data_IF_455806255042
#
_entry.id   IF_455806255042
#
_cell.length_a   1.000
_cell.length_b   1.000
_cell.length_c   1.000
_cell.angle_alpha   90.00
_cell.angle_beta   90.00
_cell.angle_gamma   90.00
#
_symmetry.space_group_name_H-M   'P 1'
#
loop_
_entity.id
_entity.type
_entity.pdbx_description
1 polymer ?
#
# COMPACT_ATOMS: atom_id res chain seq x y z
N UNK A 1 6.44 19.37 -6.88
CA UNK A 1 7.49 19.07 -6.51
C UNK A 1 7.66 18.07 -7.67
N UNK A 2 8.63 18.27 -8.73
CA UNK A 2 8.99 17.77 -9.92
C UNK A 2 9.46 16.18 -9.31
N UNK A 3 8.66 15.14 -9.40
CA UNK A 3 9.36 13.93 -9.37
C UNK A 3 10.13 13.43 -10.38
N UNK A 4 11.39 12.74 -9.42
CA UNK A 4 12.57 12.39 -9.64
C UNK A 4 12.75 11.43 -10.56
N UNK A 5 13.82 11.40 -11.61
CA UNK A 5 13.67 10.52 -12.96
C UNK A 5 13.70 9.21 -12.52
N UNK A 6 13.26 8.54 -13.12
CA UNK A 6 13.17 6.75 -12.85
C UNK A 6 14.68 6.35 -12.46
N UNK A 7 15.92 6.81 -13.48
CA UNK A 7 16.63 6.10 -12.85
C UNK A 7 17.60 6.68 -11.45
N UNK A 8 17.51 7.96 -10.88
CA UNK A 8 17.87 8.50 -9.89
C UNK A 8 17.02 7.77 -8.63
N UNK A 9 15.52 7.47 -8.61
CA UNK A 9 14.60 6.99 -8.05
C UNK A 9 15.29 5.12 -7.43
N UNK A 10 15.57 4.49 -8.82
CA UNK A 10 16.47 2.98 -8.43
C UNK A 10 17.74 3.13 -7.84
N UNK A 11 18.40 4.30 -8.00
CA UNK A 11 19.77 4.24 -7.45
C UNK A 11 19.75 4.77 -5.84
N UNK A 12 17.97 5.37 -5.89
CA UNK A 12 18.16 5.67 -4.29
C UNK A 12 18.01 4.36 -3.53
N UNK A 13 16.87 3.93 -3.88
CA UNK A 13 16.21 2.67 -3.37
C UNK A 13 16.73 1.36 -3.25
N UNK A 14 17.11 1.17 -3.88
CA UNK A 14 17.74 -0.55 -4.69
C UNK A 14 19.83 -0.40 -4.34
N UNK A 15 19.65 -1.67 -3.30
CA UNK A 15 21.43 -1.50 -3.37
C UNK A 15 22.12 -2.19 -3.98
N UNK A 16 21.33 -3.07 -5.24
CA UNK A 16 21.91 -3.48 -6.13
C UNK A 16 20.54 -3.47 -7.62
N UNK A 17 20.87 -3.85 -9.08
CA UNK A 17 19.81 -4.19 -9.46
C UNK A 17 19.52 -5.54 -9.94
N UNK A 18 19.56 -6.55 -8.96
CA UNK A 18 19.24 -7.64 -8.64
C UNK A 18 17.91 -7.43 -7.79
N UNK A 19 18.08 -6.49 -6.88
CA UNK A 19 16.71 -5.84 -5.96
C UNK A 19 15.63 -5.10 -6.75
N UNK A 20 17.01 -4.18 -7.21
CA UNK A 20 15.69 -3.69 -8.25
C UNK A 20 14.81 -4.55 -9.40
N UNK A 21 15.31 -5.67 -10.03
CA UNK A 21 14.90 -6.43 -10.96
C UNK A 21 14.05 -7.48 -10.45
N UNK A 22 14.24 -7.72 -9.17
CA UNK A 22 13.10 -8.76 -8.11
C UNK A 22 11.53 -7.59 -7.88
N UNK A 23 12.45 -6.58 -7.84
CA UNK A 23 11.17 -5.13 -7.33
C UNK A 23 10.22 -5.40 -8.50
N UNK A 24 10.46 -5.39 -9.60
CA UNK A 24 9.74 -4.94 -10.75
C UNK A 24 9.26 -6.62 -11.66
N UNK A 25 9.82 -7.54 -10.82
CA UNK A 25 9.91 -8.90 -11.15
C UNK A 25 9.92 -8.83 -12.98
N UNK A 26 11.62 -8.27 -13.15
CA UNK A 26 11.83 -8.46 -14.63
C UNK A 26 13.17 -8.45 -14.37
N UNK A 27 14.05 -8.97 -15.45
CA UNK A 27 15.24 -9.26 -15.20
C UNK A 27 16.27 -8.11 -15.21
N UNK A 28 18.04 -8.14 -14.70
CA UNK A 28 18.44 -7.45 -14.66
C UNK A 28 18.95 -6.37 -15.94
N UNK A 29 19.32 -7.60 -17.09
CA UNK A 29 19.01 -6.83 -18.64
C UNK A 29 18.33 -5.63 -18.81
N UNK A 30 17.16 -6.01 -18.12
CA UNK A 30 15.67 -5.50 -18.50
C UNK A 30 15.97 -3.54 -17.99
N UNK A 31 16.33 -3.72 -16.72
CA UNK A 31 16.68 -3.05 -15.53
C UNK A 31 17.94 -2.37 -16.30
N UNK A 32 19.11 -2.59 -16.81
CA UNK A 32 20.21 -1.99 -17.37
C UNK A 32 19.75 -1.11 -18.58
N UNK A 33 18.97 -1.79 -19.60
CA UNK A 33 18.29 -0.74 -20.92
C UNK A 33 17.29 0.28 -20.58
N UNK A 34 16.95 0.18 -19.00
CA UNK A 34 16.19 1.14 -18.84
C UNK A 34 16.87 2.31 -18.78
N UNK A 35 18.17 2.02 -17.61
CA UNK A 35 18.79 3.06 -16.62
C UNK A 35 19.83 3.77 -18.31
N UNK A 36 20.13 3.07 -19.14
CA UNK A 36 20.93 3.60 -20.38
C UNK A 36 19.94 4.05 -21.02
N UNK A 37 18.55 4.27 -21.40
CA UNK A 37 18.47 4.67 -21.97
C UNK A 37 17.76 4.59 -23.35
N UNK A 38 18.14 3.19 -24.17
CA UNK A 38 18.01 2.22 -24.56
C UNK A 38 16.53 1.68 -25.17
N UNK A 39 15.54 1.66 -24.07
CA UNK A 39 14.42 1.34 -24.54
C UNK A 39 14.02 2.52 -23.31
N UNK A 40 12.65 2.44 -23.91
CA UNK A 40 11.33 3.29 -23.24
C UNK A 40 11.09 2.58 -21.60
N UNK A 41 10.83 3.10 -20.63
CA UNK A 41 10.50 2.46 -19.25
C UNK A 41 9.21 2.05 -18.87
N UNK A 42 8.91 1.19 -18.68
CA UNK A 42 7.37 0.64 -18.85
C UNK A 42 6.60 1.51 -17.75
N UNK A 43 5.51 2.23 -18.15
CA UNK A 43 5.14 3.16 -17.56
C UNK A 43 4.49 2.87 -16.24
N UNK A 44 4.16 1.77 -16.25
CA UNK A 44 3.77 0.60 -14.90
C UNK A 44 4.86 0.90 -13.70
N UNK A 45 6.52 0.84 -14.21
CA UNK A 45 7.54 0.52 -13.59
C UNK A 45 7.48 2.22 -13.03
N UNK A 46 7.93 2.71 -13.70
CA UNK A 46 7.84 4.31 -13.74
C UNK A 46 6.78 4.98 -12.22
N UNK A 47 5.35 4.50 -12.65
CA UNK A 47 4.24 4.50 -11.39
C UNK A 47 4.66 3.90 -10.27
N UNK A 48 5.20 2.59 -10.29
CA UNK A 48 5.45 1.68 -9.35
C UNK A 48 6.14 2.56 -8.41
N UNK A 49 7.47 2.75 -8.64
CA UNK A 49 8.97 3.39 -8.42
C UNK A 49 8.49 4.82 -7.40
N UNK A 50 7.33 5.40 -7.80
CA UNK A 50 6.21 7.01 -7.35
C UNK A 50 6.17 6.13 -6.44
N UNK A 51 5.67 4.65 -6.26
CA UNK A 51 4.48 5.06 -5.00
C UNK A 51 5.40 4.55 -3.71
N UNK A 52 6.52 3.45 -4.21
CA UNK A 52 7.45 2.96 -2.93
C UNK A 52 8.11 4.49 -2.75
N UNK A 53 8.21 5.50 -4.02
CA UNK A 53 9.62 6.61 -3.41
C UNK A 53 9.05 7.19 -2.16
N UNK A 54 7.13 7.46 -2.33
CA UNK A 54 6.65 8.15 -0.88
C UNK A 54 6.31 7.40 -0.05
N UNK A 55 6.56 6.10 0.22
CA UNK A 55 6.32 4.87 1.32
C UNK A 55 5.31 4.06 1.11
N UNK A 56 4.73 4.55 -0.25
CA UNK A 56 3.12 3.99 0.43
C UNK A 56 3.38 2.45 -0.21
N UNK A 57 4.48 2.05 -0.51
CA UNK A 57 4.86 0.38 -0.73
C UNK A 57 5.65 -0.12 0.05
N UNK A 58 5.69 -0.11 1.33
CA UNK A 58 6.81 -1.46 2.17
C UNK A 58 7.31 -1.95 1.33
N UNK A 59 8.64 -2.35 0.88
CA UNK A 59 9.24 -3.88 0.64
C UNK A 59 9.92 -4.31 1.93
N UNK A 60 8.96 -4.46 2.90
CA UNK A 60 9.31 -5.03 4.21
C UNK A 60 8.48 -6.56 4.42
N UNK A 61 9.22 -7.79 4.34
CA UNK A 61 8.39 -8.91 5.04
C UNK A 61 7.52 -8.60 6.13
N UNK A 62 7.66 -7.70 7.22
CA UNK A 62 6.55 -7.36 7.82
C UNK A 62 5.41 -7.29 7.16
N UNK A 63 5.34 -6.66 6.05
CA UNK A 63 3.77 -6.31 5.28
C UNK A 63 3.47 -8.01 4.29
N UNK A 64 3.89 -9.18 5.25
CA UNK A 64 4.05 -10.50 4.15
C UNK A 64 2.72 -10.85 4.33
N UNK A 65 1.76 -11.07 3.12
CA UNK A 65 0.19 -11.41 3.56
C UNK A 65 -1.18 -10.35 3.94
N UNK A 66 -0.32 -9.24 3.86
CA UNK A 66 -1.49 -8.34 4.06
C UNK A 66 -1.84 -7.91 2.83
N UNK A 67 -3.12 -7.34 2.65
CA UNK A 67 -4.06 -6.90 1.40
C UNK A 67 -4.30 -6.34 2.00
N UNK A 68 -5.22 -5.60 0.87
CA UNK A 68 -6.12 -3.92 0.67
C UNK A 68 -7.39 -4.41 -0.21
N UNK A 69 -8.48 -4.73 0.84
CA UNK A 69 -9.82 -4.82 -0.13
C UNK A 69 -9.93 -3.27 -0.87
N UNK A 70 -10.34 -2.83 -1.80
CA UNK A 70 -10.12 -1.25 -2.44
C UNK A 70 -11.83 -1.28 -2.63
N UNK A 71 -12.48 -1.92 -2.43
CA UNK A 71 -14.23 -2.20 -2.44
C UNK A 71 -14.47 -1.46 -1.34
N UNK A 72 -14.15 -2.02 -0.04
CA UNK A 72 -14.28 -1.77 1.38
C UNK A 72 -13.36 -0.75 2.02
N UNK A 73 -12.41 -0.46 1.14
CA UNK A 73 -11.30 0.40 2.25
C UNK A 73 -10.84 -0.48 3.19
N UNK A 74 -10.69 -1.33 3.46
CA UNK A 74 -10.33 -2.58 4.45
C UNK A 74 -8.65 -3.05 4.36
N UNK A 75 -8.25 -2.98 5.66
CA UNK A 75 -6.93 -4.00 5.70
C UNK A 75 -7.06 -5.17 5.88
N UNK A 76 -6.95 -6.20 4.87
CA UNK A 76 -7.13 -7.45 5.51
C UNK A 76 -5.76 -8.12 5.72
N UNK A 77 -5.16 -8.43 6.96
CA UNK A 77 -4.55 -9.29 8.29
C UNK A 77 -4.28 -10.70 7.24
N UNK A 78 -3.26 -10.88 7.35
CA UNK A 78 -2.43 -12.67 6.82
C UNK A 78 -3.76 -13.54 7.43
N UNK A 79 -4.03 -13.31 8.98
CA UNK A 79 -5.26 -14.02 9.35
C UNK A 79 -6.18 -13.86 9.09
N UNK A 80 -6.82 -13.41 7.99
CA UNK A 80 -7.90 -12.87 6.97
C UNK A 80 -8.93 -12.06 8.15
N UNK A 81 -8.49 -11.41 8.69
CA UNK A 81 -9.00 -10.29 10.31
C UNK A 81 -9.01 -8.96 9.21
N UNK A 82 -10.15 -8.27 9.36
CA UNK A 82 -10.05 -6.94 8.52
C UNK A 82 -10.11 -6.15 9.57
N UNK A 83 -9.78 -4.85 9.52
CA UNK A 83 -9.56 -2.84 9.75
C UNK A 83 -9.95 -2.75 9.05
N UNK A 84 -11.00 -1.66 9.23
CA UNK A 84 -10.97 -0.14 8.40
C UNK A 84 -9.86 0.94 8.91
N UNK A 85 -9.51 1.68 8.32
CA UNK A 85 -8.44 2.68 8.78
C UNK A 85 -8.94 3.51 9.81
N UNK A 86 -9.88 4.01 10.24
CA UNK A 86 -10.77 4.54 11.52
C UNK A 86 -10.14 4.28 12.52
N UNK A 87 -10.35 2.32 12.20
CA UNK A 87 -10.58 1.71 13.52
C UNK A 87 -8.91 1.19 14.22
N UNK A 88 -7.94 1.84 12.82
CA UNK A 88 -6.47 1.50 13.36
C UNK A 88 -5.94 2.71 14.07
N UNK A 89 -6.52 4.40 13.70
CA UNK A 89 -6.02 5.07 14.40
C UNK A 89 -6.19 5.18 15.86
N UNK A 90 -8.10 4.40 15.95
CA UNK A 90 -8.03 4.28 17.57
C UNK A 90 -7.06 3.02 18.29
N UNK A 91 -7.07 2.13 17.69
CA UNK A 91 -6.30 0.92 17.83
C UNK A 91 -4.88 0.97 18.68
N UNK A 92 -4.42 2.07 18.44
CA UNK A 92 -2.92 2.03 19.57
C UNK A 92 -3.57 2.55 21.01
N UNK A 93 -4.53 3.56 20.73
CA UNK A 93 -4.87 3.98 22.47
C UNK A 93 -5.52 2.86 22.83
N UNK A 94 -6.72 1.81 22.18
CA UNK A 94 -6.91 0.48 22.98
C UNK A 94 -6.03 -0.59 23.48
N UNK A 95 -4.97 -0.76 22.55
CA UNK A 95 -4.05 -1.82 23.21
C UNK A 95 -3.16 -1.43 24.15
N UNK A 96 -2.96 -0.35 24.41
CA UNK A 96 -2.14 0.51 25.81
C UNK A 96 -3.28 0.50 26.63
N UNK A 97 -4.80 0.98 26.68
CA UNK A 97 -5.67 0.46 27.83
C UNK A 97 -5.54 -1.14 27.81
N UNK A 98 -6.15 -2.33 26.65
CA UNK A 98 -6.42 -3.24 27.22
C UNK A 98 -5.16 -3.89 27.79
N UNK A 99 -3.63 -3.43 27.59
CA UNK A 99 -3.00 -3.77 28.03
C UNK A 99 -3.18 -3.66 30.12
N UNK A 100 -3.36 -2.40 30.22
CA UNK A 100 -3.30 -2.11 31.34
C UNK A 100 -4.30 -2.73 31.84
N UNK A 101 -6.00 -3.46 31.26
CA UNK A 101 -6.84 -4.15 31.38
C UNK A 101 -6.16 -5.57 31.84
N UNK A 102 -5.67 -5.88 31.10
CA UNK A 102 -5.16 -7.36 31.12
C UNK A 102 -4.10 -7.30 32.56
N UNK A 103 -3.17 -6.60 32.87
CA UNK A 103 -2.37 -6.43 33.92
C UNK A 103 -3.09 -6.78 35.21
N UNK A 104 -4.23 -5.60 35.46
CA UNK A 104 -5.28 -5.58 36.35
C UNK A 104 -6.11 -7.06 36.92
N UNK A 105 -6.67 -7.48 35.36
CA UNK A 105 -7.89 -8.71 35.74
C UNK A 105 -7.46 -9.37 35.09
N UNK A 106 -6.18 -9.65 34.44
CA UNK A 106 -6.47 -11.09 33.72
C UNK A 106 -6.64 -10.93 32.01
N UNK A 107 -6.30 -12.12 31.54
CA UNK A 107 -7.03 -12.16 30.20
C UNK A 107 -8.03 -12.77 30.61
N UNK A 108 -9.20 -12.81 29.14
CA UNK A 108 -10.24 -13.04 28.75
C UNK A 108 -10.14 -13.76 27.79
N UNK A 109 -10.88 -15.51 28.59
CA UNK A 109 -10.44 -16.80 27.69
C UNK A 109 -10.82 -16.84 26.47
N UNK A 110 -12.23 -16.26 26.14
CA UNK A 110 -12.86 -16.51 25.03
C UNK A 110 -13.11 -14.93 24.02
N UNK A 111 -12.44 -14.38 23.95
CA UNK A 111 -12.80 -13.06 23.19
C UNK A 111 -13.71 -12.98 22.48
N UNK A 112 -15.18 -12.45 22.38
CA UNK A 112 -16.15 -12.36 21.02
C UNK A 112 -15.32 -11.42 20.16
N UNK A 113 -15.75 -12.17 18.62
CA UNK A 113 -15.48 -11.42 17.39
C UNK A 113 -16.31 -10.48 17.35
N UNK A 114 -15.31 -8.94 16.88
CA UNK A 114 -16.36 -8.37 16.10
C UNK A 114 -15.85 -7.40 14.79
N UNK A 115 -16.77 -7.65 13.83
CA UNK A 115 -16.20 -7.53 12.34
C UNK A 115 -16.57 -5.86 12.23
N UNK A 116 -15.44 -5.86 11.14
CA UNK A 116 -14.76 -4.08 11.08
C UNK A 116 -16.72 -3.65 10.72
N UNK A 117 -15.82 -2.18 11.80
CA UNK A 117 -17.18 -1.12 11.39
C UNK A 117 -17.27 -0.65 10.28
N UNK A 118 -18.57 -0.77 9.57
CA UNK A 118 -18.95 -0.34 7.99
C UNK A 118 -18.42 1.03 8.24
N UNK A 119 -17.67 1.25 7.26
CA UNK A 119 -16.94 2.93 6.78
C UNK A 119 -17.92 3.28 6.60
N UNK A 120 -18.38 4.60 6.59
CA UNK A 120 -18.79 5.54 5.50
C UNK A 120 -18.19 5.43 4.22
N UNK A 121 -19.69 5.21 3.19
CA UNK A 121 -18.95 5.56 1.67
C UNK A 121 -17.91 6.67 1.47
N UNK A 122 -16.98 6.35 0.41
CA UNK A 122 -16.40 7.80 0.60
C UNK A 122 -16.52 8.94 -0.25
N UNK A 123 -18.01 8.92 -0.19
CA UNK A 123 -18.47 10.10 -1.10
C UNK A 123 -20.08 10.10 -0.13
N UNK A 124 -20.83 11.63 0.03
CA UNK A 124 -22.15 11.76 0.30
C UNK A 124 -23.08 11.54 -0.98
N UNK A 125 -23.53 9.93 -1.06
CA UNK A 125 -24.86 9.88 -1.93
C UNK A 125 -24.48 8.54 -2.80
N UNK A 126 -23.94 7.89 -2.43
CA UNK A 126 -23.83 6.10 -2.82
C UNK A 126 -23.36 5.99 -3.81
N UNK A 127 -22.96 6.48 -5.37
CA UNK A 127 -22.11 6.09 -6.01
C UNK A 127 -20.83 6.52 -6.11
N UNK A 128 -19.83 5.89 -5.97
CA UNK A 128 -18.55 5.85 -6.60
C UNK A 128 -18.64 6.29 -7.93
N UNK A 129 -17.57 7.75 -8.26
CA UNK A 129 -17.95 8.39 -9.39
C UNK A 129 -17.27 7.10 -10.44
N UNK A 130 -17.99 6.39 -11.69
CA UNK A 130 -17.37 5.85 -12.39
C UNK A 130 -15.98 6.38 -12.89
N UNK A 131 -15.13 5.47 -12.86
CA UNK A 131 -13.74 6.17 -13.37
C UNK A 131 -13.43 6.88 -14.22
N UNK A 132 -13.38 8.44 -14.34
CA UNK A 132 -13.11 9.19 -15.26
C UNK A 132 -12.46 8.38 -16.41
N UNK A 133 -13.29 8.16 -17.75
CA UNK A 133 -12.61 7.47 -18.49
C UNK A 133 -11.26 8.24 -19.18
N UNK A 134 -9.92 7.62 -19.13
CA UNK A 134 -8.84 8.52 -19.21
C UNK A 134 -8.88 9.33 -20.41
N UNK A 135 -9.77 10.16 -20.67
CA UNK A 135 -9.71 11.23 -22.48
C UNK A 135 -8.48 12.32 -21.93
N UNK A 136 -7.07 12.67 -22.30
CA UNK A 136 -6.55 14.16 -22.46
C UNK A 136 -7.50 14.79 -22.91
N UNK A 137 -7.62 15.84 -22.30
CA UNK A 137 -8.40 17.14 -22.74
C UNK A 137 -7.87 18.05 -23.20
N UNK A 138 -7.43 17.58 -24.76
CA UNK A 138 -6.61 18.23 -25.33
C UNK A 138 -7.27 18.28 -27.10
N UNK A 139 -8.56 17.43 -26.77
CA UNK A 139 -9.17 17.16 -28.33
C UNK A 139 -10.83 18.10 -27.58
N UNK A 140 -11.11 19.09 -27.20
CA UNK A 140 -12.40 19.30 -27.55
C UNK A 140 -12.60 20.59 -28.30
#
# INVERSE_FOLDING_TARGET
MRTPPFAELVNQHFDSLHDAAAFFHVTVPTIRRWLSGQYSINPIAEKLMNVHARGYLPLDHRWDGFKINVDRGTLITPERREFNPKELLSFAYWRDEHRQLVERHGKIDSPKYYPPKEHPLPFRGGRRMPAKPWVPSKFK
#
